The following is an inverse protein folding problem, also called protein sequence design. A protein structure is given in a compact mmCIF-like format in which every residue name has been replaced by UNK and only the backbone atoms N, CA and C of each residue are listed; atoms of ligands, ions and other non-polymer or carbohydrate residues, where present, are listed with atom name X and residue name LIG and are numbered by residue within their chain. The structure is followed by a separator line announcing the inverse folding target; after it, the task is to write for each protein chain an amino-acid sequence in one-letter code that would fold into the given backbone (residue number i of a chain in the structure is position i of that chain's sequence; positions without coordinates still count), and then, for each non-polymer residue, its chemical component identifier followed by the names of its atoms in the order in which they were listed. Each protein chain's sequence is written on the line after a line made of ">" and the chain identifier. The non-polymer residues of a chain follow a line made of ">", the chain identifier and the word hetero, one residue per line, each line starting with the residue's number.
data_IF_613837686561
#
_entry.id   IF_613837686561
#
_cell.length_a   1.000
_cell.length_b   1.000
_cell.length_c   1.000
_cell.angle_alpha   90.00
_cell.angle_beta   90.00
_cell.angle_gamma   90.00
#
_symmetry.space_group_name_H-M   'P 1'
#
loop_
_entity.id
_entity.type
_entity.pdbx_description
1 polymer ?
#
# COMPACT_ATOMS: atom_id res chain seq x y z
N UNK A 1 -1.68 -7.54 -6.55
CA UNK A 1 -1.79 -6.95 -4.93
C UNK A 1 -2.90 -5.82 -4.75
N UNK A 2 -3.77 -6.34 -3.46
CA UNK A 2 -4.35 -4.79 -3.20
C UNK A 2 -3.62 -3.96 -2.00
N UNK A 3 -3.46 -2.61 -2.77
CA UNK A 3 -2.43 -1.38 -1.85
C UNK A 3 -3.32 -0.63 -1.54
N UNK A 4 -3.26 -0.58 0.04
CA UNK A 4 -3.82 0.57 0.59
C UNK A 4 -3.44 1.34 0.76
N UNK A 5 -3.30 2.96 0.80
CA UNK A 5 -2.43 4.05 0.61
C UNK A 5 -3.38 5.03 1.86
N UNK A 6 -3.32 5.47 2.81
CA UNK A 6 -3.62 7.21 3.36
C UNK A 6 -3.24 8.00 2.38
N UNK A 7 -3.61 9.27 2.88
CA UNK A 7 -3.75 10.09 1.84
C UNK A 7 -2.95 11.19 2.48
N UNK A 8 -2.88 11.54 3.77
CA UNK A 8 -2.06 12.84 4.46
C UNK A 8 -0.80 12.33 5.28
N UNK A 9 -0.08 12.96 4.30
CA UNK A 9 1.64 12.57 4.50
C UNK A 9 2.04 10.88 4.24
N UNK A 10 0.99 10.63 3.37
CA UNK A 10 1.43 9.55 2.63
C UNK A 10 1.45 9.86 0.78
N UNK A 11 0.14 10.60 0.13
CA UNK A 11 0.15 11.15 -0.92
C UNK A 11 0.53 12.38 -0.75
N UNK A 12 -0.21 13.40 0.21
CA UNK A 12 -0.16 14.85 0.50
C UNK A 12 1.04 15.36 1.55
N UNK A 13 1.27 16.26 1.19
CA UNK A 13 2.40 17.11 1.71
C UNK A 13 1.90 18.08 3.00
N UNK A 14 0.96 16.99 3.78
CA UNK A 14 -0.29 17.91 4.75
C UNK A 14 0.48 18.32 5.98
N UNK A 15 1.88 17.74 6.45
CA UNK A 15 2.33 18.23 7.61
C UNK A 15 2.73 19.38 7.19
N UNK A 16 3.78 19.69 6.28
CA UNK A 16 5.00 20.62 5.43
C UNK A 16 3.76 21.98 5.08
N UNK A 17 2.36 21.64 4.68
CA UNK A 17 1.86 22.65 4.80
C UNK A 17 0.73 23.14 5.78
N UNK A 18 0.76 22.62 7.07
CA UNK A 18 -0.34 22.69 8.07
C UNK A 18 1.10 23.59 8.99
N UNK A 19 2.35 22.80 8.74
CA UNK A 19 3.82 23.96 9.59
C UNK A 19 3.51 25.37 9.14
N UNK A 20 3.79 25.33 7.85
CA UNK A 20 3.63 26.70 7.22
C UNK A 20 2.78 27.85 7.64
N UNK A 21 1.16 27.43 7.60
CA UNK A 21 0.21 28.54 7.87
C UNK A 21 0.25 28.62 9.16
N UNK A 22 0.85 27.56 10.11
CA UNK A 22 0.72 27.56 11.59
C UNK A 22 1.78 28.71 12.13
N UNK A 23 2.97 28.42 11.28
CA UNK A 23 4.18 29.81 11.08
C UNK A 23 3.59 31.07 10.86
N UNK A 24 2.79 31.07 9.88
CA UNK A 24 2.42 32.21 9.32
C UNK A 24 1.19 33.12 10.35
N UNK A 25 0.16 32.44 11.11
CA UNK A 25 -0.27 32.81 11.76
C UNK A 25 0.40 32.98 13.09
N UNK A 26 1.24 32.44 13.53
CA UNK A 26 2.02 32.57 14.56
C UNK A 26 2.42 33.94 14.81
N UNK A 27 3.32 34.18 13.77
CA UNK A 27 3.74 35.82 13.61
C UNK A 27 2.74 37.17 13.78
N UNK A 28 1.58 36.58 13.50
CA UNK A 28 0.27 37.84 13.82
C UNK A 28 -0.46 37.50 15.12
N UNK A 29 -0.11 36.28 15.54
CA UNK A 29 -0.95 35.65 17.19
C UNK A 29 0.53 36.34 18.14
N UNK A 30 1.32 36.19 18.06
CA UNK A 30 2.47 36.16 19.34
C UNK A 30 3.96 36.42 18.66
N UNK A 31 4.42 35.77 17.60
CA UNK A 31 5.22 35.72 16.89
C UNK A 31 6.68 34.81 17.83
N UNK A 32 6.54 34.14 18.62
CA UNK A 32 6.94 33.47 19.50
C UNK A 32 7.52 32.54 18.87
N UNK A 33 7.09 31.80 17.52
CA UNK A 33 7.67 30.32 16.80
C UNK A 33 7.43 29.37 17.23
N UNK A 34 8.19 28.05 16.94
CA UNK A 34 8.38 27.06 17.48
C UNK A 34 8.90 26.88 18.68
N UNK A 35 8.44 26.52 19.78
CA UNK A 35 8.82 26.01 20.80
C UNK A 35 9.32 25.45 21.34
N UNK A 36 8.65 23.94 20.80
CA UNK A 36 9.40 23.26 20.59
C UNK A 36 8.89 21.75 19.77
N UNK A 37 10.23 22.25 19.45
CA UNK A 37 10.54 21.11 17.99
C UNK A 37 10.32 19.73 18.38
N UNK A 38 10.16 18.86 19.41
CA UNK A 38 9.84 17.46 19.75
C UNK A 38 8.65 16.89 19.99
N UNK A 39 7.82 18.40 19.82
CA UNK A 39 6.24 17.89 19.84
C UNK A 39 5.43 17.16 19.04
N UNK A 40 4.96 15.90 19.18
CA UNK A 40 4.47 14.97 18.13
C UNK A 40 3.77 15.20 16.84
N UNK A 41 2.81 16.20 17.08
CA UNK A 41 1.85 16.86 16.48
C UNK A 41 2.17 18.53 16.61
N UNK A 42 1.98 18.86 15.39
CA UNK A 42 2.04 20.58 14.85
C UNK A 42 0.73 21.00 16.06
N UNK A 43 -0.22 20.62 15.74
CA UNK A 43 -1.42 20.88 16.78
C UNK A 43 -1.21 21.08 18.36
N UNK A 44 -0.48 20.26 18.73
CA UNK A 44 0.16 19.71 19.77
C UNK A 44 1.25 20.35 20.86
N UNK A 45 1.18 21.33 21.01
CA UNK A 45 2.45 22.04 22.26
C UNK A 45 3.43 22.07 21.12
N UNK A 46 2.94 22.59 19.90
CA UNK A 46 4.55 22.85 19.08
C UNK A 46 4.58 24.49 19.36
N UNK A 47 3.69 25.10 19.20
CA UNK A 47 3.69 26.66 19.54
C UNK A 47 2.97 26.98 21.07
N UNK A 48 3.21 28.39 21.53
CA UNK A 48 3.14 29.02 22.44
C UNK A 48 1.56 29.38 22.25
N UNK A 49 0.69 27.98 22.01
CA UNK A 49 -0.46 28.58 21.57
C UNK A 49 -1.90 27.82 22.87
N UNK A 50 -2.90 28.46 23.17
CA UNK A 50 -3.90 27.67 24.32
C UNK A 50 -4.47 26.84 23.36
N UNK A 51 -5.31 25.65 23.80
CA UNK A 51 -6.09 25.08 23.51
C UNK A 51 -7.11 25.36 22.11
N UNK A 52 -7.65 26.61 22.95
CA UNK A 52 -8.90 27.22 22.44
C UNK A 52 -8.54 28.32 20.92
N UNK A 53 -7.03 28.69 20.78
CA UNK A 53 -6.13 29.32 20.38
C UNK A 53 -6.05 28.19 18.84
N UNK A 54 -6.01 27.36 19.40
CA UNK A 54 -5.22 25.98 18.69
C UNK A 54 -6.35 25.70 17.63
N UNK A 55 -7.61 25.35 18.78
CA UNK A 55 -8.58 24.62 17.85
C UNK A 55 -9.27 25.62 16.95
N UNK A 56 -9.62 26.77 17.55
CA UNK A 56 -10.47 28.10 17.00
C UNK A 56 -9.42 27.98 14.67
N UNK A 57 -8.05 28.34 15.34
CA UNK A 57 -7.63 28.15 14.10
C UNK A 57 -7.50 26.76 13.00
N UNK A 58 -6.89 25.67 13.80
CA UNK A 58 -7.41 24.29 12.82
C UNK A 58 -8.83 24.40 12.14
N UNK A 59 -10.18 24.68 12.93
CA UNK A 59 -11.06 23.87 12.48
C UNK A 59 -11.32 25.29 11.61
N UNK A 60 -10.91 26.43 11.71
CA UNK A 60 -11.26 27.65 10.52
C UNK A 60 -10.56 27.35 9.43
N UNK A 61 -9.57 26.96 9.37
CA UNK A 61 -8.43 26.62 8.35
C UNK A 61 -8.73 25.52 7.49
N UNK A 62 -8.84 24.38 8.35
CA UNK A 62 -8.19 22.78 7.83
C UNK A 62 -8.82 22.37 6.70
N UNK A 63 -9.96 22.73 6.14
CA UNK A 63 -10.74 22.27 5.14
C UNK A 63 -10.23 23.20 4.02
N UNK A 64 -9.84 24.35 3.97
CA UNK A 64 -8.59 25.12 3.25
C UNK A 64 -7.61 24.82 2.90
N UNK A 65 -6.91 24.64 3.51
CA UNK A 65 -5.49 23.63 3.93
C UNK A 65 -5.46 22.35 3.14
N UNK A 66 -6.89 21.13 3.46
CA UNK A 66 -6.42 20.28 2.69
C UNK A 66 -7.00 20.36 1.18
N UNK A 67 -7.81 21.60 0.91
CA UNK A 67 -7.66 21.83 -0.45
C UNK A 67 -6.51 22.45 -1.01
N UNK A 68 -5.99 22.73 -0.54
CA UNK A 68 -4.42 23.88 -1.20
C UNK A 68 -3.27 22.63 -0.93
N UNK A 69 -3.15 20.89 -0.59
CA UNK A 69 -2.14 20.34 -0.60
C UNK A 69 -1.40 20.33 -1.79
N UNK A 70 -0.48 19.21 -1.54
CA UNK A 70 -0.12 18.76 -3.04
C UNK A 70 0.44 17.40 -2.97
N UNK A 71 0.60 16.48 -4.00
CA UNK A 71 1.35 15.25 -3.75
C UNK A 71 2.31 15.26 -3.62
N UNK A 72 3.26 14.42 -2.90
CA UNK A 72 4.51 13.72 -2.49
C UNK A 72 5.05 13.89 -3.83
N UNK A 73 6.42 14.18 -3.84
CA UNK A 73 7.34 13.63 -5.03
C UNK A 73 7.46 12.41 -5.66
N UNK A 74 7.24 12.05 -6.90
CA UNK A 74 6.57 10.90 -7.86
C UNK A 74 5.71 10.15 -6.79
N UNK A 75 4.89 10.79 -6.03
CA UNK A 75 3.46 9.99 -5.82
C UNK A 75 2.80 9.73 -7.10
N UNK A 76 2.09 10.01 -7.65
CA UNK A 76 1.45 10.01 -9.35
C UNK A 76 2.01 8.75 -9.93
N UNK A 77 3.45 9.30 -10.26
CA UNK A 77 4.35 8.20 -10.78
C UNK A 77 4.55 7.11 -10.27
N UNK A 78 4.95 6.88 -9.21
CA UNK A 78 4.54 5.15 -8.42
C UNK A 78 3.74 4.53 -8.43
N UNK A 79 2.57 5.37 -8.43
CA UNK A 79 1.27 4.83 -8.43
C UNK A 79 0.97 4.04 -9.89
N UNK A 80 1.46 5.08 -10.68
CA UNK A 80 0.93 4.73 -12.05
C UNK A 80 1.58 3.28 -12.57
N UNK A 81 2.74 3.19 -12.19
CA UNK A 81 3.66 1.98 -12.18
C UNK A 81 3.17 0.69 -11.62
N UNK A 82 2.50 1.34 -10.28
CA UNK A 82 2.11 -0.22 -9.20
C UNK A 82 1.24 -0.74 -9.85
N UNK A 83 0.35 0.20 -10.49
CA UNK A 83 -1.11 -0.04 -11.75
C UNK A 83 -0.45 -0.81 -12.67
N UNK A 84 0.25 -0.07 -13.53
CA UNK A 84 0.39 -0.70 -14.33
C UNK A 84 1.19 -2.49 -14.48
N UNK A 85 1.38 -2.39 -13.17
CA UNK A 85 2.03 -4.03 -12.65
C UNK A 85 1.03 -4.76 -12.48
N UNK A 86 -0.48 -4.56 -12.28
CA UNK A 86 -1.41 -5.03 -12.32
C UNK A 86 -1.88 -5.28 -10.80
N UNK A 87 -1.57 -4.39 -9.98
CA UNK A 87 -1.75 -3.92 -8.52
C UNK A 87 -2.87 -3.30 -8.15
N UNK A 88 -4.17 -3.54 -7.44
CA UNK A 88 -5.16 -2.87 -7.30
C UNK A 88 -4.97 -1.63 -6.45
N UNK A 89 -5.16 -0.48 -6.60
CA UNK A 89 -4.68 0.77 -5.24
C UNK A 89 -6.16 1.39 -4.58
N UNK A 90 -5.82 1.29 -3.34
CA UNK A 90 -7.11 1.61 -2.28
C UNK A 90 -6.73 2.74 -2.28
N UNK A 91 -7.78 3.87 -1.37
CA UNK A 91 -7.10 5.15 -1.07
C UNK A 91 -7.91 5.03 0.23
N UNK A 92 -7.23 4.59 1.74
CA UNK A 92 -8.00 4.63 2.98
C UNK A 92 -7.83 5.75 3.66
N UNK A 93 -8.79 6.77 4.06
CA UNK A 93 -8.28 7.76 5.04
C UNK A 93 -9.35 8.28 6.06
N UNK A 94 -8.43 8.85 6.99
CA UNK A 94 -9.12 9.13 8.26
C UNK A 94 -9.85 10.40 8.08
N UNK A 95 -10.32 10.87 6.83
CA UNK A 95 -11.27 12.05 6.37
C UNK A 95 -12.42 12.38 6.80
N UNK A 96 -13.37 11.32 7.60
CA UNK A 96 -14.82 11.38 7.87
C UNK A 96 -15.08 11.45 9.28
N UNK A 97 -14.12 12.49 9.73
CA UNK A 97 -13.66 12.93 11.46
C UNK A 97 -14.91 13.82 11.61
N UNK A 98 -15.57 14.22 10.82
CA UNK A 98 -16.07 15.65 11.33
C UNK A 98 -15.47 16.88 10.53
N UNK A 99 -14.26 17.34 10.16
CA UNK A 99 -13.40 18.34 10.21
C UNK A 99 -13.91 18.66 8.97
N UNK A 100 -14.35 18.46 8.01
CA UNK A 100 -14.78 18.90 6.31
C UNK A 100 -15.96 18.72 6.22
N UNK A 101 -16.57 19.59 5.74
CA UNK A 101 -17.68 19.84 5.32
C UNK A 101 -18.38 18.97 4.64
N UNK A 102 -17.85 18.40 3.02
CA UNK A 102 -18.00 17.06 2.43
C UNK A 102 -16.86 16.37 2.35
N UNK A 103 -15.95 15.50 2.75
CA UNK A 103 -15.22 14.81 3.00
C UNK A 103 -14.97 13.94 1.64
N UNK A 104 -15.87 13.46 1.46
CA UNK A 104 -16.17 12.52 -0.01
C UNK A 104 -16.09 13.26 -1.34
N UNK A 105 -16.66 14.55 -1.51
CA UNK A 105 -16.70 15.59 -2.12
C UNK A 105 -15.00 15.90 -2.61
N UNK A 106 -14.39 16.71 -1.52
CA UNK A 106 -13.34 16.93 -1.78
C UNK A 106 -12.18 16.67 -1.93
N UNK A 107 -12.18 14.92 -1.33
CA UNK A 107 -11.06 14.09 -1.50
C UNK A 107 -11.18 13.65 -2.76
N UNK A 108 -12.34 13.22 -3.65
CA UNK A 108 -12.38 12.76 -5.33
C UNK A 108 -12.03 14.00 -6.29
N UNK A 109 -12.07 15.21 -5.55
CA UNK A 109 -11.48 16.60 -6.36
C UNK A 109 -10.06 16.62 -6.24
N UNK A 110 -9.83 16.85 -5.45
CA UNK A 110 -8.16 16.82 -5.02
C UNK A 110 -7.41 15.42 -5.92
N UNK A 111 -8.04 14.19 -5.99
CA UNK A 111 -6.99 12.87 -6.42
C UNK A 111 -7.46 12.95 -7.97
N UNK A 112 -8.38 13.67 -8.34
CA UNK A 112 -8.69 14.35 -10.00
C UNK A 112 -7.94 15.14 -10.17
N UNK A 113 -7.66 16.62 -9.32
CA UNK A 113 -7.15 17.39 -9.80
C UNK A 113 -5.50 17.17 -10.30
N UNK A 114 -5.16 16.03 -9.12
CA UNK A 114 -3.42 15.77 -9.52
C UNK A 114 -3.68 14.40 -10.14
N UNK A 115 -4.58 13.70 -10.93
CA UNK A 115 -5.24 12.34 -11.28
C UNK A 115 -4.18 11.57 -11.30
N UNK A 116 -4.49 11.42 -9.44
CA UNK A 116 -3.70 10.23 -8.65
C UNK A 116 -4.72 9.09 -8.79
N UNK A 117 -4.49 8.11 -9.45
CA UNK A 117 -5.25 6.64 -10.07
C UNK A 117 -5.41 6.05 -8.68
N UNK A 118 -6.57 5.48 -8.74
CA UNK A 118 -7.22 4.93 -7.59
C UNK A 118 -8.60 3.39 -8.18
N UNK A 119 -8.36 2.07 -7.60
CA UNK A 119 -9.55 1.86 -7.82
C UNK A 119 -10.49 1.53 -7.07
N UNK A 120 -10.19 2.46 -5.75
CA UNK A 120 -11.43 2.12 -4.62
C UNK A 120 -10.73 3.14 -3.89
N UNK A 121 -11.85 4.37 -3.25
CA UNK A 121 -11.98 5.46 -2.05
C UNK A 121 -12.77 4.79 -1.09
N UNK A 122 -12.06 4.84 0.13
CA UNK A 122 -12.96 4.51 1.46
C UNK A 122 -12.43 5.70 2.41
N UNK A 123 -13.68 6.62 2.86
CA UNK A 123 -13.17 7.50 3.84
C UNK A 123 -13.97 6.90 5.03
N UNK A 124 -12.82 7.01 6.41
CA UNK A 124 -13.43 6.14 7.50
C UNK A 124 -13.11 7.81 8.89
N UNK A 125 -13.87 7.63 9.97
CA UNK A 125 -12.93 8.11 11.17
C UNK A 125 -11.86 8.04 11.68
N UNK A 126 -11.19 8.30 12.69
CA UNK A 126 -9.88 8.05 13.04
C UNK A 126 -10.10 6.40 14.07
N UNK A 127 -9.06 5.60 13.48
CA UNK A 127 -8.70 4.47 14.69
C UNK A 127 -9.54 3.53 13.95
N UNK A 128 -9.92 3.55 13.00
CA UNK A 128 -10.45 1.87 12.32
C UNK A 128 -10.02 1.09 10.96
N UNK A 129 -8.65 1.72 10.84
CA UNK A 129 -7.91 1.24 9.31
C UNK A 129 -8.05 -0.46 9.57
N UNK A 130 -7.59 -0.80 10.30
CA UNK A 130 -7.67 -2.46 10.28
C UNK A 130 -8.42 -3.13 10.09
N UNK A 131 -9.84 -3.38 10.68
CA UNK A 131 -11.06 -4.08 10.13
C UNK A 131 -11.47 -3.61 8.88
N UNK A 132 -11.15 -2.59 7.94
CA UNK A 132 -11.37 -2.00 6.63
C UNK A 132 -10.44 -2.64 5.72
N UNK A 133 -8.97 -2.72 6.08
CA UNK A 133 -8.39 -3.48 5.13
C UNK A 133 -8.18 -4.95 4.82
N UNK A 134 -8.72 -5.39 6.22
CA UNK A 134 -8.94 -7.20 6.37
C UNK A 134 -10.46 -7.48 5.92
N UNK A 135 -11.23 -6.60 5.64
CA UNK A 135 -12.43 -6.69 5.32
C UNK A 135 -12.28 -6.41 3.46
N UNK A 136 -11.28 -5.37 3.32
CA UNK A 136 -10.61 -5.26 1.82
C UNK A 136 -10.12 -6.30 1.12
N UNK A 137 -9.81 -7.07 1.75
CA UNK A 137 -8.18 -7.95 1.59
C UNK A 137 -7.26 -7.02 1.21
N UNK A 138 -6.57 -6.50 1.79
CA UNK A 138 -5.64 -5.09 1.64
C UNK A 138 -4.00 -6.56 1.94
N UNK A 139 -3.56 -6.46 0.78
CA UNK A 139 -2.07 -7.22 1.29
C UNK A 139 -1.28 -6.42 2.32
N UNK A 140 -0.96 -4.67 1.63
CA UNK A 140 0.04 -3.82 2.38
C UNK A 140 -0.75 -2.61 2.38
N UNK A 141 -0.66 -1.70 3.26
CA UNK A 141 -1.00 -0.69 3.64
C UNK A 141 0.29 0.42 3.87
N UNK A 142 0.07 1.35 3.50
CA UNK A 142 0.84 2.85 3.50
C UNK A 142 0.29 3.31 4.43
N UNK A 143 0.83 3.84 5.33
CA UNK A 143 0.31 4.69 6.85
C UNK A 143 1.65 5.75 7.55
N UNK A 144 1.38 6.75 7.89
CA UNK A 144 2.49 7.55 8.70
C UNK A 144 2.44 7.71 10.06
N UNK A 145 0.84 7.42 10.59
CA UNK A 145 0.60 7.15 11.71
C UNK A 145 0.67 5.73 12.73
N UNK A 146 1.70 5.68 13.82
CA UNK A 146 2.17 4.76 14.45
C UNK A 146 1.01 3.99 14.79
N UNK A 147 -0.34 4.53 15.71
CA UNK A 147 -1.51 4.03 15.72
C UNK A 147 -2.68 3.09 14.76
N UNK A 148 -2.57 4.15 13.71
CA UNK A 148 -3.09 3.02 12.57
C UNK A 148 -2.11 1.85 12.21
N UNK A 149 -0.92 2.26 12.10
CA UNK A 149 -0.02 0.86 11.65
C UNK A 149 -0.28 -0.35 13.23
N UNK A 150 0.12 0.17 13.70
CA UNK A 150 -0.70 -0.95 15.06
C UNK A 150 -2.17 -1.57 14.73
N UNK A 151 -3.08 -0.46 14.60
CA UNK A 151 -4.60 -1.22 14.56
C UNK A 151 -4.28 -2.23 13.09
N UNK A 152 -3.46 -1.79 12.01
CA UNK A 152 -3.67 -2.60 10.59
C UNK A 152 -3.05 -4.10 10.76
N UNK A 153 -1.75 -4.02 11.66
CA UNK A 153 -0.84 -5.04 12.13
C UNK A 153 -1.57 -6.08 12.59
N UNK A 154 -2.57 -5.64 13.55
CA UNK A 154 -3.55 -6.42 14.29
C UNK A 154 -4.39 -7.09 13.68
N UNK A 155 -4.61 -6.71 12.84
CA UNK A 155 -5.72 -6.78 12.00
C UNK A 155 -5.00 -8.03 10.61
N UNK A 156 -4.07 -8.39 10.90
CA UNK A 156 -2.90 -9.47 9.77
C UNK A 156 -2.50 -8.37 8.64
N UNK A 157 -2.42 -7.86 8.40
CA UNK A 157 -2.05 -6.74 7.10
C UNK A 157 -0.88 -6.07 6.79
N UNK A 158 0.17 -6.04 6.14
CA UNK A 158 1.14 -5.57 6.60
C UNK A 158 1.27 -4.09 6.38
N UNK A 159 1.82 -3.42 7.46
CA UNK A 159 2.11 -1.99 7.23
C UNK A 159 3.56 -1.27 6.92
N UNK A 160 3.64 -0.13 5.96
CA UNK A 160 4.49 0.23 5.59
C UNK A 160 4.77 1.31 6.07
N UNK A 161 5.51 2.00 7.33
CA UNK A 161 5.28 3.93 8.36
C UNK A 161 6.09 4.62 7.30
N UNK A 162 5.61 5.20 6.27
CA UNK A 162 5.67 6.37 5.71
C UNK A 162 6.45 7.77 7.27
N UNK A 163 7.85 7.71 6.84
CA UNK A 163 8.53 8.61 7.62
C UNK A 163 7.98 9.98 7.73
N UNK A 164 7.93 10.60 9.02
CA UNK A 164 7.22 11.93 8.89
C UNK A 164 8.14 11.86 10.26
N UNK A 165 8.30 13.48 10.86
CA UNK A 165 9.00 13.85 12.27
C UNK A 165 8.35 13.23 13.29
N UNK A 166 7.20 12.95 13.54
CA UNK A 166 6.83 12.35 14.24
C UNK A 166 6.91 11.07 14.95
N UNK A 167 6.99 10.12 13.86
CA UNK A 167 7.23 8.77 14.00
C UNK A 167 8.67 8.44 13.80
N UNK A 168 9.84 9.44 14.22
CA UNK A 168 11.11 9.03 13.44
C UNK A 168 11.73 8.03 14.51
N UNK A 169 11.13 7.68 16.06
CA UNK A 169 11.94 7.25 16.82
C UNK A 169 11.42 5.62 16.71
N UNK A 170 10.27 5.33 15.54
CA UNK A 170 9.57 4.20 15.91
C UNK A 170 10.43 2.85 14.85
N UNK A 171 10.85 1.84 15.76
CA UNK A 171 11.22 0.94 14.84
C UNK A 171 10.89 -0.38 14.40
N UNK A 172 9.36 -0.60 15.19
CA UNK A 172 8.81 -1.99 15.22
C UNK A 172 8.01 -2.04 13.83
N UNK A 173 7.88 -0.86 13.04
CA UNK A 173 7.23 -0.98 11.73
C UNK A 173 8.43 -0.88 10.29
N UNK A 174 8.11 -1.58 9.22
CA UNK A 174 8.67 -1.28 8.06
C UNK A 174 8.37 0.19 7.59
N UNK A 175 10.06 1.09 7.47
CA UNK A 175 9.85 2.32 7.00
C UNK A 175 10.37 2.55 5.54
N UNK A 176 9.17 3.40 5.42
CA UNK A 176 9.86 4.05 3.80
C UNK A 176 9.59 5.84 4.24
N UNK A 177 10.35 6.23 3.04
CA UNK A 177 11.07 7.38 3.27
C UNK A 177 10.60 8.62 2.14
N UNK A 178 10.30 7.70 0.96
CA UNK A 178 9.54 8.58 -0.39
C UNK A 178 8.92 7.29 -1.41
N UNK A 179 8.13 7.78 -1.76
CA UNK A 179 7.91 6.80 -2.85
C UNK A 179 8.52 5.67 -4.13
N UNK A 180 9.60 6.32 -4.05
CA UNK A 180 10.73 5.58 -4.76
C UNK A 180 10.84 4.15 -3.94
N UNK A 181 11.13 4.27 -3.06
CA UNK A 181 11.50 3.27 -1.67
C UNK A 181 9.83 2.15 -1.21
N UNK A 182 8.98 3.15 -1.33
CA UNK A 182 7.53 2.58 -1.18
C UNK A 182 7.42 1.57 -2.81
N UNK A 183 7.49 1.96 -3.81
CA UNK A 183 7.43 1.15 -5.52
C UNK A 183 8.53 -0.08 -5.36
N UNK A 184 9.91 0.05 -4.88
CA UNK A 184 10.69 -0.63 -4.82
C UNK A 184 10.69 -1.79 -3.74
N UNK A 185 10.45 -1.37 -2.40
CA UNK A 185 9.55 -2.74 -1.47
C UNK A 185 8.23 -3.25 -1.84
N UNK A 186 7.13 -2.88 -2.63
CA UNK A 186 5.87 -3.57 -3.04
C UNK A 186 6.68 -4.66 -3.78
N UNK A 187 7.41 -4.00 -5.09
CA UNK A 187 7.98 -4.64 -6.38
C UNK A 187 8.86 -6.00 -5.89
N UNK A 188 9.49 -5.70 -4.69
CA UNK A 188 10.14 -6.92 -4.47
C UNK A 188 9.79 -7.87 -3.80
N UNK A 189 8.53 -7.36 -2.95
CA UNK A 189 7.37 -8.45 -2.13
C UNK A 189 7.40 -9.19 -3.37
N UNK A 190 6.17 -9.04 -4.48
CA UNK A 190 5.91 -9.06 -5.69
C UNK A 190 6.95 -10.03 -5.96
N UNK A 191 7.73 -9.45 -6.62
CA UNK A 191 8.86 -10.22 -7.43
C UNK A 191 9.16 -11.83 -6.11
N UNK A 192 9.46 -11.39 -4.96
CA UNK A 192 10.02 -12.56 -3.94
C UNK A 192 8.10 -14.11 -4.40
N UNK A 193 7.00 -13.41 -3.91
CA UNK A 193 5.90 -14.30 -3.50
C UNK A 193 5.78 -15.06 -5.38
N UNK A 194 6.32 -14.57 -6.66
CA UNK A 194 6.31 -14.87 -7.56
C UNK A 194 7.44 -16.00 -7.94
N UNK A 195 8.79 -15.64 -7.03
CA UNK A 195 9.44 -16.68 -7.20
C UNK A 195 9.64 -17.65 -6.25
N UNK A 196 8.59 -17.89 -4.97
CA UNK A 196 8.28 -19.00 -4.79
C UNK A 196 7.29 -20.18 -5.73
N UNK A 197 7.90 -20.33 -6.62
CA UNK A 197 7.78 -21.07 -7.67
C UNK A 197 7.02 -22.81 -6.71
N UNK A 198 6.47 -23.29 -6.92
CA UNK A 198 6.71 -24.29 -6.54
C UNK A 198 6.96 -25.36 -6.85
N UNK A 199 8.52 -25.86 -6.62
CA UNK A 199 9.26 -27.36 -7.43
C UNK A 199 8.80 -28.34 -7.50
N UNK A 200 8.41 -28.61 -8.79
CA UNK A 200 7.80 -30.30 -9.14
C UNK A 200 8.49 -30.97 -9.84
N UNK A 201 7.85 -32.51 -9.68
CA UNK A 201 8.53 -33.37 -10.92
C UNK A 201 7.03 -34.28 -11.22
N UNK A 202 7.32 -34.55 -12.55
CA UNK A 202 5.84 -34.78 -13.60
C UNK A 202 6.33 -35.64 -13.71
N UNK A 203 5.78 -37.07 -12.77
CA UNK A 203 5.90 -38.48 -13.09
C UNK A 203 4.36 -38.83 -14.46
N UNK A 204 4.85 -39.25 -15.62
CA UNK A 204 3.59 -39.55 -16.62
C UNK A 204 4.05 -40.64 -17.47
N UNK A 205 3.24 -41.29 -18.11
CA UNK A 205 3.17 -42.55 -19.20
C UNK A 205 2.70 -41.78 -20.43
N UNK A 206 3.19 -40.74 -20.55
CA UNK A 206 2.10 -40.04 -21.70
C UNK A 206 1.75 -40.54 -23.21
N UNK A 207 1.75 -41.79 -23.18
CA UNK A 207 1.57 -41.87 -24.91
C UNK A 207 0.14 -42.94 -24.34
N UNK A 208 -0.30 -43.07 -22.97
CA UNK A 208 -1.76 -44.33 -22.86
C UNK A 208 -3.15 -43.31 -23.04
N UNK A 209 -2.99 -42.77 -22.16
CA UNK A 209 -3.85 -41.58 -21.81
C UNK A 209 -3.65 -39.84 -22.27
N UNK A 210 -4.83 -39.34 -22.58
CA UNK A 210 -4.68 -38.22 -23.19
C UNK A 210 -4.56 -36.94 -22.36
N UNK A 211 -5.33 -37.33 -20.69
CA UNK A 211 -5.37 -36.75 -19.56
C UNK A 211 -3.57 -36.32 -19.14
N UNK A 212 -2.40 -37.01 -19.31
CA UNK A 212 -1.80 -37.04 -19.35
C UNK A 212 -0.82 -36.28 -20.13
N UNK A 213 -1.28 -35.87 -21.31
CA UNK A 213 -0.74 -34.83 -22.27
C UNK A 213 -1.17 -33.72 -21.71
N UNK A 214 -2.38 -33.55 -21.28
CA UNK A 214 -2.86 -32.14 -20.88
C UNK A 214 -2.27 -32.01 -19.79
N UNK A 215 -2.07 -32.54 -18.86
CA UNK A 215 -0.85 -32.39 -17.45
C UNK A 215 0.31 -31.92 -18.03
N UNK A 216 0.90 -32.40 -18.72
CA UNK A 216 2.64 -32.24 -19.59
C UNK A 216 2.01 -30.73 -20.04
N UNK A 217 0.90 -30.14 -20.52
CA UNK A 217 0.71 -29.39 -21.10
C UNK A 217 0.72 -27.78 -20.14
N UNK A 218 -0.34 -28.10 -18.95
CA UNK A 218 -1.07 -27.48 -18.12
C UNK A 218 0.59 -26.87 -17.91
N UNK A 219 1.07 -28.32 -17.19
CA UNK A 219 2.18 -27.78 -16.52
C UNK A 219 3.23 -26.63 -17.00
N UNK A 220 3.49 -27.29 -18.52
CA UNK A 220 4.71 -26.34 -19.50
C UNK A 220 3.75 -24.72 -19.63
N UNK A 221 2.61 -24.49 -19.71
CA UNK A 221 1.74 -23.27 -20.01
C UNK A 221 2.26 -22.67 -18.42
N UNK A 222 1.87 -23.20 -16.87
CA UNK A 222 2.19 -22.63 -15.43
C UNK A 222 3.50 -22.83 -14.93
N UNK A 223 4.31 -21.91 -15.86
CA UNK A 223 5.74 -21.82 -15.63
C UNK A 223 5.73 -20.49 -14.60
N UNK A 224 4.79 -19.52 -14.78
CA UNK A 224 4.82 -18.73 -14.03
C UNK A 224 4.75 -19.28 -12.30
N UNK A 225 3.82 -20.06 -11.97
CA UNK A 225 3.36 -20.93 -10.99
C UNK A 225 4.73 -21.97 -10.00
N UNK A 226 4.82 -22.77 -11.48
CA UNK A 226 5.85 -23.27 -10.87
C UNK A 226 7.01 -23.19 -11.48
N UNK A 227 8.09 -24.23 -10.57
CA UNK A 227 9.57 -24.86 -11.40
C UNK A 227 9.36 -26.20 -11.56
N UNK A 228 9.82 -26.28 -13.08
CA UNK A 228 9.56 -28.23 -13.17
C UNK A 228 10.93 -28.39 -13.00
N UNK A 229 11.16 -29.69 -11.98
CA UNK A 229 12.75 -30.15 -12.03
C UNK A 229 12.90 -31.17 -12.67
N UNK A 230 11.70 -31.94 -12.88
CA UNK A 230 11.91 -32.86 -14.12
C UNK A 230 10.52 -33.46 -14.34
N UNK A 231 10.46 -33.93 -15.67
CA UNK A 231 9.70 -35.02 -16.41
C UNK A 231 10.32 -36.37 -16.29
N UNK A 232 9.36 -37.15 -15.74
CA UNK A 232 9.96 -38.73 -15.48
C UNK A 232 8.80 -39.17 -15.80
N UNK A 233 9.21 -40.30 -17.49
CA UNK A 233 8.18 -40.88 -17.94
C UNK A 233 8.49 -42.93 -17.23
N UNK A 234 7.50 -42.88 -16.86
CA UNK A 234 7.02 -44.17 -16.60
C UNK A 234 6.77 -45.33 -18.01
N UNK A 235 7.35 -46.62 -17.46
CA UNK A 235 7.68 -47.73 -18.39
C UNK A 235 6.01 -47.60 -18.55
N UNK A 236 5.62 -47.87 -20.29
CA UNK A 236 4.29 -48.39 -20.25
C UNK A 236 4.71 -49.44 -21.80
N UNK A 237 4.03 -50.67 -21.48
CA UNK A 237 3.82 -51.41 -22.54
C UNK A 237 2.32 -51.93 -22.73
N UNK A 238 2.48 -51.74 -24.14
CA UNK A 238 0.66 -51.97 -24.83
C UNK A 238 1.24 -53.28 -25.43
N UNK A 239 0.17 -54.24 -25.67
CA UNK A 239 -0.10 -55.67 -25.78
C UNK A 239 0.27 -55.72 -27.57
N UNK A 240 0.67 -54.80 -28.27
CA UNK A 240 1.22 -54.80 -29.49
C UNK A 240 2.24 -54.36 -29.65
N UNK A 241 3.65 -53.75 -28.69
CA UNK A 241 4.45 -53.41 -28.39
C UNK A 241 5.66 -54.16 -28.53
N UNK A 242 6.78 -54.12 -29.47
CA UNK A 242 7.94 -55.29 -29.45
C UNK A 242 8.73 -55.10 -28.06
N UNK A 243 8.82 -53.53 -27.64
CA UNK A 243 9.24 -53.56 -26.60
C UNK A 243 8.91 -52.68 -25.78
N UNK A 244 9.54 -52.63 -24.44
CA UNK A 244 8.92 -51.21 -23.38
C UNK A 244 9.77 -49.97 -23.96
N UNK A 245 11.08 -50.47 -24.62
CA UNK A 245 11.56 -49.06 -25.45
C UNK A 245 10.55 -48.49 -26.33
N UNK A 246 9.87 -48.58 -27.32
CA UNK A 246 8.60 -48.59 -28.19
C UNK A 246 7.59 -48.24 -28.15
N UNK A 247 7.10 -48.49 -26.26
CA UNK A 247 5.91 -47.54 -25.60
C UNK A 247 6.61 -46.50 -25.14
N UNK A 248 7.48 -45.72 -25.25
CA UNK A 248 8.08 -44.34 -24.65
C UNK A 248 8.06 -43.61 -25.81
N UNK A 249 8.31 -44.31 -26.92
CA UNK A 249 8.31 -43.12 -28.36
C UNK A 249 7.00 -42.25 -28.06
#
# INVERSE_FOLDING_TARGET
>A
MRIGIDIDNCISNFNDVLLEEYLKHDKVLRGTGIINEKADYITKGMFDWSKEENDEFYYSNIERIAKSLKPLRNCKKMIDKLKEEGNEIYIISARDNGEYTNPLKMTKEWLEKYEIYYDKLILTDKYKKGPICKENNIDIMIEDTIKNCEDIEQNGVKCLLMNTRYNEEEKRFERVKNWKEIYLKISNLYKKEVQEKINIILDTDTYNECDDQFAVAYMLKSQDRFNIEAITIAPYHHENDISIEEGQE
#
